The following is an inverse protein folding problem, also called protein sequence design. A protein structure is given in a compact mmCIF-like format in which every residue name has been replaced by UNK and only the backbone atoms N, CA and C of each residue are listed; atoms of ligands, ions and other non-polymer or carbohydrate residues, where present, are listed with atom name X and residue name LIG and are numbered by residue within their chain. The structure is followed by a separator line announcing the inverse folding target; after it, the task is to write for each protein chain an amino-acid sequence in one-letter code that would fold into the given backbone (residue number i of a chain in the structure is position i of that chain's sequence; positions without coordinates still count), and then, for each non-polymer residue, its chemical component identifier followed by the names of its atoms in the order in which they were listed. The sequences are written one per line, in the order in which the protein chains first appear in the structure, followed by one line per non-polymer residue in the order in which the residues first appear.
data_IF_590804450055
#
_entry.id   IF_590804450055
#
_cell.length_a   1.000
_cell.length_b   1.000
_cell.length_c   1.000
_cell.angle_alpha   90.00
_cell.angle_beta   90.00
_cell.angle_gamma   90.00
#
_symmetry.space_group_name_H-M   'P 1'
#
loop_
_entity.id
_entity.type
_entity.pdbx_description
1 polymer ?
#
# COMPACT_ATOMS: atom_id res chain seq x y z
N UNK A 1 -7.93 -2.92 17.59
CA UNK A 1 -7.47 -1.49 17.49
C UNK A 1 -8.29 -0.81 16.48
N UNK A 2 -8.72 0.36 16.74
CA UNK A 2 -9.65 1.20 16.20
C UNK A 2 -8.99 3.07 16.05
N UNK A 3 -8.80 3.04 15.28
CA UNK A 3 -7.92 4.00 14.75
C UNK A 3 -8.92 5.44 14.50
N UNK A 4 -9.42 6.57 15.16
CA UNK A 4 -10.28 7.61 14.56
C UNK A 4 -9.63 8.66 14.11
N UNK A 5 -9.93 9.06 12.19
CA UNK A 5 -9.12 9.70 12.01
C UNK A 5 -10.01 10.88 11.20
N UNK A 6 -10.03 11.87 11.44
CA UNK A 6 -11.13 12.86 10.66
C UNK A 6 -12.95 12.67 10.84
N UNK A 7 -13.11 11.89 12.02
CA UNK A 7 -14.25 11.36 11.91
C UNK A 7 -14.51 9.81 10.99
N UNK A 8 -13.48 8.90 10.61
CA UNK A 8 -13.70 8.25 9.60
C UNK A 8 -13.09 6.76 11.19
N UNK A 9 -14.12 5.80 11.28
CA UNK A 9 -13.68 4.52 11.69
C UNK A 9 -12.65 3.46 11.26
N UNK A 10 -11.47 3.31 11.37
CA UNK A 10 -10.63 2.42 10.69
C UNK A 10 -10.47 1.35 11.85
N UNK A 11 -10.76 0.49 11.52
CA UNK A 11 -10.67 -0.60 12.51
C UNK A 11 -9.26 -1.73 11.48
N UNK A 12 -9.02 -2.62 12.66
CA UNK A 12 -7.40 -3.84 11.99
C UNK A 12 -8.46 -4.46 11.41
N UNK A 13 -9.70 -5.34 11.82
CA UNK A 13 -11.02 -6.01 11.12
C UNK A 13 -12.45 -5.99 11.44
N UNK A 14 -13.32 -5.94 10.74
CA UNK A 14 -14.75 -6.18 11.18
C UNK A 14 -14.84 -7.43 11.93
N UNK A 15 -15.31 -7.46 13.05
CA UNK A 15 -15.87 -8.43 14.41
C UNK A 15 -17.09 -8.82 13.86
N UNK A 16 -18.26 -7.47 13.59
CA UNK A 16 -19.77 -8.19 13.05
C UNK A 16 -20.02 -7.24 11.98
N UNK A 17 -21.61 -8.10 11.17
CA UNK A 17 -21.90 -7.88 9.88
C UNK A 17 -22.60 -6.27 10.57
N UNK A 18 -22.63 -5.54 11.82
CA UNK A 18 -23.55 -4.61 11.97
C UNK A 18 -22.19 -3.72 11.91
N UNK A 19 -21.11 -3.93 12.20
CA UNK A 19 -20.01 -3.11 12.01
C UNK A 19 -19.44 -2.08 10.33
N UNK A 20 -19.88 -3.42 9.95
CA UNK A 20 -19.66 -2.66 7.98
C UNK A 20 -20.25 -1.54 7.66
N UNK A 21 -21.13 -0.87 8.23
CA UNK A 21 -22.08 0.35 8.14
C UNK A 21 -21.22 1.61 8.26
N UNK A 22 -20.26 1.29 9.47
CA UNK A 22 -20.16 2.21 10.08
C UNK A 22 -18.12 2.19 10.08
N UNK A 23 -18.05 1.36 9.70
CA UNK A 23 -16.32 0.89 9.11
C UNK A 23 -15.97 1.70 8.04
N UNK A 24 -15.47 2.54 8.09
CA UNK A 24 -14.27 3.17 6.77
C UNK A 24 -13.69 2.25 5.96
N UNK A 25 -12.89 1.73 7.05
CA UNK A 25 -11.59 1.02 6.13
C UNK A 25 -11.60 -0.45 7.28
N UNK A 26 -11.07 -1.21 6.89
CA UNK A 26 -9.38 -2.40 7.67
C UNK A 26 -8.55 -1.96 7.71
N UNK A 27 -7.54 -2.00 8.00
CA UNK A 27 -5.98 -1.79 8.19
C UNK A 27 -5.32 -3.28 8.62
N UNK A 28 -5.52 -4.40 7.88
CA UNK A 28 -5.08 -5.46 8.28
C UNK A 28 -4.19 -5.54 7.52
N UNK A 29 -3.10 -5.58 8.47
CA UNK A 29 -1.86 -5.84 7.68
C UNK A 29 -0.66 -7.24 7.59
N UNK A 30 -0.38 -7.15 6.35
CA UNK A 30 0.36 -8.33 6.13
C UNK A 30 1.35 -8.34 6.81
N UNK A 31 2.23 -9.26 7.63
CA UNK A 31 3.17 -9.35 8.59
C UNK A 31 4.63 -8.92 7.58
N UNK A 32 5.59 -8.62 8.32
CA UNK A 32 6.83 -8.00 7.91
C UNK A 32 7.61 -8.97 7.27
N UNK A 33 7.76 -9.11 5.92
CA UNK A 33 7.94 -10.33 5.05
C UNK A 33 9.49 -10.61 5.12
N UNK A 34 10.70 -9.38 5.35
CA UNK A 34 11.76 -9.87 6.63
C UNK A 34 11.86 -10.80 7.34
N UNK A 35 11.11 -10.27 8.28
CA UNK A 35 11.20 -11.40 9.88
C UNK A 35 10.62 -12.49 9.50
N UNK A 36 9.54 -13.01 8.43
CA UNK A 36 9.43 -14.12 8.42
C UNK A 36 10.07 -15.15 7.50
N UNK A 37 10.48 -14.66 6.56
CA UNK A 37 12.20 -15.27 6.26
C UNK A 37 12.86 -16.16 7.42
N UNK A 38 13.10 -14.75 8.01
CA UNK A 38 14.05 -15.03 8.72
C UNK A 38 13.77 -16.46 10.09
N UNK A 39 12.06 -15.65 10.29
CA UNK A 39 12.06 -17.20 11.19
C UNK A 39 11.66 -18.00 11.12
N UNK A 40 11.23 -18.32 9.64
CA UNK A 40 10.86 -19.39 8.41
C UNK A 40 9.08 -19.81 9.23
N UNK A 41 8.60 -18.69 9.56
CA UNK A 41 7.31 -18.46 9.75
C UNK A 41 6.17 -18.13 8.89
N UNK A 42 6.39 -18.60 7.49
CA UNK A 42 5.53 -18.35 6.38
C UNK A 42 4.24 -18.73 5.79
N UNK A 43 3.14 -17.81 5.60
CA UNK A 43 1.94 -18.71 5.25
C UNK A 43 1.96 -18.25 4.34
N UNK A 44 0.81 -18.89 3.23
CA UNK A 44 0.42 -18.93 1.76
C UNK A 44 0.36 -17.47 1.79
N UNK A 45 -0.39 -16.53 2.63
CA UNK A 45 -1.05 -15.53 2.13
C UNK A 45 0.48 -14.13 2.17
N UNK A 46 1.44 -14.75 3.15
CA UNK A 46 2.82 -13.64 2.97
C UNK A 46 3.30 -13.98 1.56
N UNK A 47 3.38 -15.52 1.14
CA UNK A 47 4.19 -15.86 -0.33
C UNK A 47 3.55 -15.20 -1.37
N UNK A 48 2.39 -15.38 -1.15
CA UNK A 48 1.67 -14.68 -2.43
C UNK A 48 1.81 -13.19 -2.39
N UNK A 49 1.67 -12.32 -1.39
CA UNK A 49 1.85 -11.34 -1.59
C UNK A 49 3.30 -11.01 -1.78
N UNK A 50 4.35 -11.71 -1.63
CA UNK A 50 5.84 -11.47 -2.30
C UNK A 50 5.83 -11.80 -3.47
N UNK A 51 5.34 -12.54 -4.05
CA UNK A 51 5.45 -13.01 -5.36
C UNK A 51 4.84 -11.83 -6.45
N UNK A 52 3.40 -11.35 -5.74
CA UNK A 52 2.40 -9.98 -6.55
C UNK A 52 4.02 -9.14 -6.47
N UNK A 53 4.25 -8.81 -5.48
CA UNK A 53 5.09 -7.66 -5.40
C UNK A 53 6.78 -7.44 -5.86
N UNK A 54 7.20 -8.70 -6.01
CA UNK A 54 8.28 -9.22 -6.82
C UNK A 54 8.03 -9.02 -8.36
N UNK A 55 6.37 -9.38 -8.70
CA UNK A 55 6.60 -9.17 -10.25
C UNK A 55 6.32 -7.60 -10.53
N UNK A 56 5.66 -7.03 -9.45
CA UNK A 56 5.74 -5.36 -10.14
C UNK A 56 6.84 -4.64 -10.49
N UNK A 57 8.04 -5.41 -10.33
CA UNK A 57 9.80 -4.62 -10.91
C UNK A 57 9.54 -4.96 -11.77
N UNK A 58 8.77 -5.92 -12.99
CA UNK A 58 9.27 -5.92 -14.26
C UNK A 58 8.51 -4.52 -14.41
N UNK A 59 7.58 -3.78 -14.57
CA UNK A 59 6.71 -2.62 -14.84
C UNK A 59 7.92 -1.10 -14.58
N UNK A 60 9.22 -1.95 -13.85
CA UNK A 60 9.99 -0.69 -13.16
C UNK A 60 11.05 -0.18 -14.52
N UNK A 61 11.26 1.46 -14.80
CA UNK A 61 12.03 1.78 -16.01
C UNK A 61 12.90 2.55 -15.20
N UNK A 62 14.13 3.44 -15.66
CA UNK A 62 14.56 4.47 -15.36
C UNK A 62 14.16 5.82 -15.35
N UNK A 63 14.00 6.48 -14.22
CA UNK A 63 13.67 7.84 -14.01
C UNK A 63 12.05 8.05 -13.47
N UNK A 64 11.21 6.76 -13.62
CA UNK A 64 10.32 6.63 -13.51
C UNK A 64 9.44 7.13 -12.16
N UNK A 65 8.53 7.88 -11.77
CA UNK A 65 7.58 7.87 -10.38
C UNK A 65 6.58 6.91 -10.20
N UNK A 66 6.87 6.25 -9.00
CA UNK A 66 6.31 5.34 -8.87
C UNK A 66 5.20 5.72 -7.21
N UNK A 67 3.60 5.55 -7.50
CA UNK A 67 3.18 5.67 -6.59
C UNK A 67 2.67 4.26 -6.31
N UNK A 68 2.32 4.16 -4.36
CA UNK A 68 1.90 2.88 -4.00
C UNK A 68 0.55 3.26 -3.10
N UNK A 69 -0.78 2.96 -3.44
CA UNK A 69 -1.69 3.20 -2.67
C UNK A 69 -1.82 1.84 -1.57
N UNK A 70 -1.75 2.52 -0.13
CA UNK A 70 -2.17 1.29 1.07
C UNK A 70 -0.87 0.54 0.83
N UNK A 71 0.09 0.74 1.18
CA UNK A 71 1.59 0.66 1.15
C UNK A 71 2.02 -0.68 2.52
N UNK A 72 1.30 -0.40 3.38
CA UNK A 72 1.88 -0.88 4.71
C UNK A 72 2.80 -0.43 5.00
N UNK A 73 3.68 -1.56 5.27
CA UNK A 73 4.82 -1.48 6.01
C UNK A 73 6.22 -1.05 5.10
N UNK A 74 5.74 -0.85 3.86
CA UNK A 74 6.67 -0.57 2.22
C UNK A 74 6.99 -1.98 1.69
N UNK A 75 6.87 -3.00 1.39
CA UNK A 75 7.59 -4.31 1.04
C UNK A 75 8.25 -3.79 -0.34
N UNK A 76 7.54 -3.09 -1.31
CA UNK A 76 7.90 -2.42 -2.93
C UNK A 76 9.02 -1.57 -2.35
N UNK A 77 9.14 -1.13 -2.09
CA UNK A 77 10.83 -0.29 -1.60
C UNK A 77 12.28 -0.95 -1.50
N UNK A 78 11.47 -1.70 -0.68
CA UNK A 78 12.28 -2.88 -0.10
C UNK A 78 12.87 -3.34 -1.45
N UNK A 79 12.40 -4.01 -1.79
CA UNK A 79 12.19 -5.24 -2.58
C UNK A 79 13.09 -4.19 -4.35
N UNK A 80 12.49 -3.00 -4.42
CA UNK A 80 13.34 -2.06 -5.48
C UNK A 80 15.28 -1.77 -5.37
N UNK A 81 14.71 -1.33 -3.98
CA UNK A 81 16.03 -1.34 -3.33
C UNK A 81 17.48 -2.11 -3.91
N UNK A 82 17.04 -3.64 -3.51
CA UNK A 82 18.17 -4.40 -4.05
C UNK A 82 18.18 -4.67 -5.39
N UNK A 83 16.80 -4.92 -6.33
CA UNK A 83 16.56 -4.90 -7.83
C UNK A 83 16.60 -3.98 -8.64
N UNK A 84 16.03 -2.70 -8.18
CA UNK A 84 15.99 -2.17 -9.11
C UNK A 84 16.06 -0.32 -8.41
N UNK A 85 17.30 0.13 -8.93
CA UNK A 85 18.02 1.46 -8.02
C UNK A 85 17.37 2.71 -8.77
N UNK A 86 16.87 2.46 -10.00
CA UNK A 86 17.12 3.19 -11.21
C UNK A 86 16.17 4.24 -11.35
N UNK A 87 15.00 3.65 -10.65
CA UNK A 87 14.03 5.03 -10.78
C UNK A 87 13.89 6.22 -10.36
N UNK A 88 13.17 7.22 -10.47
CA UNK A 88 13.41 8.72 -10.26
C UNK A 88 12.80 8.91 -8.45
N UNK A 89 11.73 8.36 -8.31
CA UNK A 89 10.43 8.46 -7.08
C UNK A 89 10.16 7.65 -6.92
N UNK A 90 10.51 7.09 -5.24
CA UNK A 90 8.79 6.34 -4.94
C UNK A 90 7.88 6.99 -4.12
N UNK A 91 6.92 7.06 -3.71
CA UNK A 91 5.69 7.56 -3.08
C UNK A 91 5.09 7.09 -2.60
N UNK A 92 4.59 6.44 -1.38
CA UNK A 92 3.85 5.67 -0.66
C UNK A 92 2.89 6.18 0.28
N UNK A 93 1.59 5.79 0.48
CA UNK A 93 0.83 6.23 1.00
C UNK A 93 -0.04 5.21 1.62
N UNK A 94 -0.16 5.36 2.94
CA UNK A 94 -0.84 4.23 3.96
C UNK A 94 -1.88 5.37 4.80
N UNK A 95 -2.97 4.97 5.11
CA UNK A 95 -4.01 5.52 6.49
C UNK A 95 -3.62 5.24 7.96
N UNK A 96 -2.48 4.23 8.00
CA UNK A 96 -2.31 3.70 9.07
C UNK A 96 -0.82 3.96 9.86
N UNK A 97 -0.73 5.09 11.35
CA UNK A 97 0.23 5.65 11.19
C UNK A 97 1.44 4.88 11.61
N UNK A 98 1.22 3.63 12.28
CA UNK A 98 2.11 2.74 12.47
C UNK A 98 2.69 1.92 11.50
N UNK A 99 2.14 1.88 10.60
CA UNK A 99 2.70 1.38 8.87
C UNK A 99 3.59 2.29 8.27
N UNK A 100 3.36 3.80 8.44
CA UNK A 100 4.13 4.65 8.56
C UNK A 100 5.20 5.07 9.10
N UNK A 101 5.33 4.49 10.33
CA UNK A 101 6.08 4.37 11.31
C UNK A 101 7.33 3.54 10.95
N UNK A 102 6.84 2.12 10.59
CA UNK A 102 7.50 1.08 10.45
C UNK A 102 8.43 0.81 9.21
N UNK A 103 7.86 1.57 7.84
CA UNK A 103 8.56 2.02 7.03
C UNK A 103 9.31 2.69 7.26
N UNK A 104 8.98 3.89 7.81
CA UNK A 104 10.18 4.73 8.17
C UNK A 104 11.60 4.34 8.95
N UNK A 105 11.50 3.35 9.68
CA UNK A 105 12.31 2.91 10.62
C UNK A 105 12.47 1.65 10.68
N UNK A 106 12.17 0.51 10.45
CA UNK A 106 12.49 -0.88 10.31
C UNK A 106 12.99 -1.10 8.69
N UNK A 107 13.89 -2.28 8.63
CA UNK A 107 13.72 -3.09 7.77
C UNK A 107 13.89 -4.68 8.07
N UNK A 108 13.39 -5.70 8.34
CA UNK A 108 13.13 -6.54 9.34
C UNK A 108 13.46 -6.06 10.43
N UNK A 109 14.60 -7.41 10.76
CA UNK A 109 15.04 -6.60 12.98
C UNK A 109 15.76 -5.32 12.48
N UNK A 110 16.48 -4.74 11.63
CA UNK A 110 16.95 -3.87 11.72
C UNK A 110 16.33 -2.16 11.66
N UNK A 111 17.07 -1.59 12.51
CA UNK A 111 16.37 -0.20 12.29
C UNK A 111 17.06 0.87 11.07
N UNK A 112 16.36 1.39 10.90
CA UNK A 112 16.88 2.56 9.43
C UNK A 112 16.80 3.68 10.76
N UNK A 113 18.08 4.31 10.31
CA UNK A 113 18.18 5.76 11.10
C UNK A 113 17.81 6.99 10.01
N UNK A 114 18.25 7.21 8.99
CA UNK A 114 17.30 7.97 7.91
C UNK A 114 16.84 7.44 6.62
N UNK A 115 15.53 7.21 6.99
CA UNK A 115 15.02 6.31 5.57
C UNK A 115 15.47 7.11 4.03
N UNK A 116 15.67 8.70 4.11
CA UNK A 116 15.48 9.08 3.28
C UNK A 116 16.94 9.02 2.58
N UNK A 117 18.05 8.33 3.45
CA UNK A 117 19.52 8.06 2.65
C UNK A 117 19.75 6.69 2.84
N UNK A 118 18.70 5.77 3.27
CA UNK A 118 18.91 4.17 3.31
C UNK A 118 18.20 3.81 2.13
N UNK A 119 17.65 4.63 1.29
CA UNK A 119 16.87 4.20 -0.19
C UNK A 119 18.01 4.84 -1.18
N UNK A 120 18.38 4.03 -2.02
CA UNK A 120 19.33 4.68 -3.56
C UNK A 120 18.77 5.33 -4.55
N UNK A 121 17.03 5.91 -3.74
CA UNK A 121 16.67 6.86 -5.26
C UNK A 121 15.72 7.34 -3.84
N UNK A 122 14.86 8.85 -4.65
CA UNK A 122 14.51 9.40 -3.52
C UNK A 122 13.02 8.47 -3.46
N UNK A 123 12.83 8.59 -1.75
CA UNK A 123 11.27 7.87 -1.21
C UNK A 123 10.67 8.98 0.09
N UNK A 124 9.44 9.05 -0.37
CA UNK A 124 8.65 9.59 0.72
C UNK A 124 7.46 8.43 0.97
N UNK A 125 7.29 8.44 2.48
CA UNK A 125 6.39 7.97 3.29
C UNK A 125 5.16 9.09 3.26
N UNK A 126 3.83 9.07 3.24
CA UNK A 126 2.96 9.99 3.22
C UNK A 126 1.68 9.16 4.42
N UNK A 127 1.54 9.74 5.25
CA UNK A 127 0.38 9.13 6.17
C UNK A 127 -0.69 9.76 5.88
N UNK A 128 -1.96 8.97 4.95
CA UNK A 128 -3.12 9.41 4.64
C UNK A 128 -3.79 8.85 3.57
N UNK A 129 -5.00 9.78 3.72
CA UNK A 129 -6.16 8.65 3.20
C UNK A 129 -5.92 8.43 0.92
N UNK A 130 -5.93 7.75 0.98
CA UNK A 130 -6.13 7.61 -0.94
C UNK A 130 -7.33 7.88 -1.17
N UNK A 131 -8.44 7.89 -0.73
CA UNK A 131 -9.65 8.51 -1.60
C UNK A 131 -9.22 10.23 -1.31
N UNK A 132 -8.27 10.66 -1.11
CA UNK A 132 -7.50 11.84 -0.96
C UNK A 132 -6.51 11.95 -1.77
N UNK A 133 -6.05 11.48 -2.21
CA UNK A 133 -4.28 10.88 -2.89
C UNK A 133 -4.21 12.30 -3.53
N UNK A 134 -4.88 12.82 -4.75
CA UNK A 134 -4.17 13.55 -5.32
C UNK A 134 -3.87 15.23 -4.61
N UNK A 135 -4.73 15.14 -3.63
CA UNK A 135 -4.12 16.48 -2.60
C UNK A 135 -3.02 16.54 -2.12
N UNK A 136 -2.57 14.50 -1.79
CA UNK A 136 -1.30 14.32 -0.89
C UNK A 136 -0.33 14.20 -1.79
N UNK A 137 -0.33 13.82 -2.88
CA UNK A 137 0.88 13.34 -4.35
C UNK A 137 1.05 14.15 -5.38
N UNK A 138 -0.23 15.18 -5.84
CA UNK A 138 -0.41 16.05 -6.79
C UNK A 138 -1.11 15.18 -7.65
N UNK A 139 -1.22 15.98 -8.87
CA UNK A 139 -1.77 15.03 -10.21
C UNK A 139 -0.88 15.02 -11.39
N UNK A 140 -1.43 13.74 -12.16
CA UNK A 140 -0.63 13.50 -13.13
C UNK A 140 1.24 13.37 -12.75
N UNK A 141 1.51 12.72 -12.02
CA UNK A 141 2.63 12.32 -11.26
C UNK A 141 3.00 10.82 -11.56
N UNK A 142 2.01 10.03 -11.41
CA UNK A 142 2.82 8.69 -11.18
C UNK A 142 2.79 7.88 -12.92
N UNK A 143 4.36 7.47 -13.48
CA UNK A 143 4.25 7.08 -14.06
C UNK A 143 3.84 5.31 -13.96
N UNK A 144 4.02 4.92 -12.83
CA UNK A 144 3.30 3.60 -12.40
C UNK A 144 2.87 4.07 -10.86
N UNK A 145 1.12 3.31 -11.01
CA UNK A 145 0.58 3.45 -9.84
C UNK A 145 0.04 1.71 -9.26
N UNK A 146 0.85 1.70 -8.14
CA UNK A 146 0.42 0.52 -7.63
C UNK A 146 -0.78 0.18 -6.65
N UNK A 147 -2.08 -0.45 -6.58
CA UNK A 147 -2.77 -0.38 -6.06
C UNK A 147 -2.96 -2.34 -5.55
N UNK A 148 -2.49 -2.63 -4.47
CA UNK A 148 -2.55 -4.02 -3.99
C UNK A 148 -3.50 -4.44 -2.85
N UNK A 149 -4.03 -5.77 -3.46
CA UNK A 149 -4.80 -6.34 -1.66
C UNK A 149 -5.10 -5.43 -0.78
N UNK A 150 -5.78 -4.15 -1.38
CA UNK A 150 -6.21 -3.05 -0.52
C UNK A 150 -7.91 -3.18 -0.47
N UNK A 151 -7.99 -2.73 -1.87
CA UNK A 151 -9.68 -2.02 -2.56
C UNK A 151 -10.44 -2.89 -1.85
N UNK A 152 -10.52 -4.43 -1.26
CA UNK A 152 -11.67 -5.03 -0.64
C UNK A 152 -11.62 -5.05 0.66
N UNK A 153 -11.16 -3.99 1.14
CA UNK A 153 -10.62 -3.46 2.66
C UNK A 153 -11.45 -2.03 2.95
N UNK A 154 -11.80 -1.88 2.27
CA UNK A 154 -12.86 -0.49 2.19
C UNK A 154 -14.38 -0.68 1.57
N UNK A 155 -14.85 0.30 2.10
CA UNK A 155 -16.25 0.61 1.74
C UNK A 155 -16.24 0.82 0.62
N UNK A 156 -17.53 0.57 -0.04
CA UNK A 156 -17.84 0.48 -2.01
C UNK A 156 -17.40 2.01 -2.18
N UNK A 157 -18.06 2.94 -1.33
CA UNK A 157 -17.90 4.30 -1.89
C UNK A 157 -16.63 5.09 -1.58
N UNK A 158 -15.82 4.60 -0.89
CA UNK A 158 -14.75 4.67 -0.43
C UNK A 158 -13.49 4.12 -1.57
N UNK A 159 -14.05 3.11 -1.74
CA UNK A 159 -13.21 2.77 -2.60
C UNK A 159 -13.33 3.28 -4.03
N UNK A 160 -14.14 3.56 -4.84
CA UNK A 160 -14.89 4.18 -5.90
C UNK A 160 -13.73 5.17 -5.91
N UNK A 161 -13.89 5.92 -4.83
CA UNK A 161 -13.56 7.48 -4.60
C UNK A 161 -12.01 7.02 -4.76
N UNK A 162 -11.00 6.40 -3.76
CA UNK A 162 -10.06 5.75 -4.61
C UNK A 162 -9.62 5.67 -5.42
N UNK A 163 -10.05 5.11 -6.44
CA UNK A 163 -9.89 4.83 -7.84
C UNK A 163 -10.25 5.75 -8.91
N UNK A 164 -11.12 6.76 -8.31
CA UNK A 164 -10.92 8.44 -9.04
C UNK A 164 -10.16 9.15 -8.39
N UNK A 165 -9.59 9.17 -7.25
CA UNK A 165 -7.90 9.85 -6.93
C UNK A 165 -6.95 9.13 -7.74
N UNK A 166 -7.18 7.67 -8.00
CA UNK A 166 -5.94 7.32 -8.72
C UNK A 166 -5.29 7.30 -10.16
N UNK A 167 -7.17 7.66 -10.69
CA UNK A 167 -7.15 7.73 -12.04
C UNK A 167 -6.54 9.79 -12.29
N UNK A 168 -6.46 10.13 -11.34
CA UNK A 168 -6.04 12.26 -11.19
C UNK A 168 -4.82 11.79 -10.77
N UNK A 169 -3.92 10.70 -10.16
CA UNK A 169 -2.44 10.87 -9.81
C UNK A 169 -2.09 10.19 -11.05
N UNK A 170 -2.25 9.00 -11.78
CA UNK A 170 -1.73 8.32 -12.76
C UNK A 170 -1.72 9.32 -13.62
N UNK A 171 -0.40 9.46 -14.58
CA UNK A 171 -0.39 10.20 -16.23
C UNK A 171 -1.11 9.63 -17.19
N UNK A 172 -1.30 10.53 -17.91
CA UNK A 172 -2.07 9.99 -18.92
C UNK A 172 -1.05 9.43 -20.09
N UNK A 173 0.44 8.28 -19.65
CA UNK A 173 0.75 7.61 -20.20
C UNK A 173 1.37 6.66 -19.16
N UNK A 174 0.74 6.79 -17.60
CA UNK A 174 0.87 6.02 -16.95
C UNK A 174 0.07 4.40 -16.46
N UNK A 175 0.68 3.68 -16.33
CA UNK A 175 -0.03 2.43 -16.00
C UNK A 175 -0.32 1.86 -14.75
N UNK A 176 -1.77 1.67 -14.33
CA UNK A 176 -2.05 1.46 -12.81
C UNK A 176 -2.03 -0.20 -13.37
N UNK A 177 -1.61 -0.37 -11.97
CA UNK A 177 -1.27 -2.23 -11.27
C UNK A 177 -2.54 -2.20 -10.29
N UNK A 178 -3.75 -3.00 -10.66
CA UNK A 178 -4.59 -3.53 -9.20
C UNK A 178 -4.82 -5.18 -8.98
N UNK A 179 -4.88 -4.74 -7.64
CA UNK A 179 -5.27 -6.69 -7.70
C UNK A 179 -5.79 -6.44 -6.44
N UNK A 180 -7.15 -7.37 -6.46
CA UNK A 180 -7.83 -7.50 -5.86
C UNK A 180 -8.04 -9.14 -5.83
N UNK A 181 -9.18 -9.61 -4.47
CA UNK A 181 -9.14 -10.82 -4.57
C UNK A 181 -10.72 -10.80 -5.69
N UNK A 182 -10.96 -12.55 -6.28
CA UNK A 182 -11.26 -12.70 -7.12
C UNK A 182 -13.23 -12.83 -6.43
N UNK A 183 -14.00 -11.92 -6.10
CA UNK A 183 -15.01 -12.02 -5.66
C UNK A 183 -15.99 -13.78 -5.57
N UNK A 184 -15.94 -13.48 -6.69
CA UNK A 184 -16.61 -15.25 -7.15
C UNK A 184 -16.67 -16.24 -6.32
N UNK A 185 -15.67 -16.40 -5.57
CA UNK A 185 -15.13 -17.59 -4.58
C UNK A 185 -15.48 -17.05 -2.86
N UNK A 186 -16.13 -15.65 -2.67
CA UNK A 186 -16.05 -15.52 -1.13
C UNK A 186 -17.62 -14.63 -1.48
N UNK A 187 -18.36 -15.20 -0.26
CA UNK A 187 -19.77 -14.51 -0.01
C UNK A 187 -19.33 -13.05 0.17
N UNK A 188 -20.36 -12.22 -0.19
CA UNK A 188 -20.09 -10.73 -0.68
C UNK A 188 -19.84 -10.40 1.04
N UNK A 189 -18.65 -10.16 1.97
CA UNK A 189 -18.87 -9.03 2.69
C UNK A 189 -19.51 -7.80 2.82
N UNK A 190 -19.46 -7.04 1.57
CA UNK A 190 -20.16 -5.63 1.32
C UNK A 190 -20.93 -5.80 -0.08
N UNK A 191 -22.33 -5.47 0.61
CA UNK A 191 -23.56 -5.28 -0.46
C UNK A 191 -23.60 -3.64 -0.82
#
# INVERSE_FOLDING_TARGET
MVIMKDGKKIVLRVESDEELDEVYCTTYQIRDMQIQFHDLFITAIDFMNFILHYHLLKYMKPGITVVEFCMGRGLLPKLLKYNYKKIGKYIGIDINPKAIREAKTKFGYKRIGNYKEFYPFPVEFIEGDVAEASKLVGENVADVLIYVSSLEHMRKEVGVKSLQEAYKVLKDTGVMILSTPNASKHKKRYK
#
